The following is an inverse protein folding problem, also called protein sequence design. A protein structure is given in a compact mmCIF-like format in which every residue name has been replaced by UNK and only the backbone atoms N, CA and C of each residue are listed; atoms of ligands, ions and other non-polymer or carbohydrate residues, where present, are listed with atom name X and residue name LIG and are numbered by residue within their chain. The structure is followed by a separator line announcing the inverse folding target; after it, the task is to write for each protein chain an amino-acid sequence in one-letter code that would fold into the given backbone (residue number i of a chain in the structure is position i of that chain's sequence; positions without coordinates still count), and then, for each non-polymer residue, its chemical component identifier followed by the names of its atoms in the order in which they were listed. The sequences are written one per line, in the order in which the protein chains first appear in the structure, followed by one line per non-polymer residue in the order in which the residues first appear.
data_IF_606144904328
#
_entry.id   IF_606144904328
#
_cell.length_a   1.000
_cell.length_b   1.000
_cell.length_c   1.000
_cell.angle_alpha   90.00
_cell.angle_beta   90.00
_cell.angle_gamma   90.00
#
_symmetry.space_group_name_H-M   'P 1'
#
loop_
_entity.id
_entity.type
_entity.pdbx_description
1 polymer ?
#
# COMPACT_ATOMS: atom_id res chain seq x y z
N UNK A 1 28.79 34.45 -95.22
CA UNK A 1 30.58 34.29 -94.50
C UNK A 1 31.05 34.75 -93.17
N UNK A 2 30.89 34.41 -92.14
CA UNK A 2 31.17 33.20 -91.39
C UNK A 2 30.40 33.28 -90.18
N UNK A 3 29.31 32.19 -90.13
CA UNK A 3 29.06 30.94 -88.56
C UNK A 3 28.84 31.63 -87.36
N UNK A 4 27.49 31.92 -87.26
CA UNK A 4 27.15 31.61 -85.75
C UNK A 4 27.69 30.44 -85.10
N UNK A 5 28.73 31.14 -84.12
CA UNK A 5 29.16 29.73 -83.05
C UNK A 5 28.49 29.94 -81.92
N UNK A 6 26.86 29.45 -81.49
CA UNK A 6 26.60 28.73 -80.52
C UNK A 6 27.07 27.60 -79.71
N UNK A 7 27.91 28.06 -79.00
CA UNK A 7 28.32 27.07 -77.99
C UNK A 7 28.32 27.73 -76.81
N UNK A 8 27.22 26.92 -75.82
CA UNK A 8 26.99 25.93 -75.42
C UNK A 8 27.34 26.14 -73.60
N UNK A 9 26.25 25.55 -73.20
CA UNK A 9 26.09 26.00 -71.64
C UNK A 9 26.37 24.93 -71.00
N UNK A 10 27.68 25.05 -70.14
CA UNK A 10 27.94 24.33 -69.01
C UNK A 10 27.99 25.68 -67.86
N UNK A 11 27.12 25.73 -66.95
CA UNK A 11 26.63 26.28 -66.30
C UNK A 11 27.36 25.26 -65.18
N UNK A 12 28.72 25.64 -64.51
CA UNK A 12 30.03 25.42 -63.79
C UNK A 12 28.77 25.99 -62.18
N UNK A 13 28.38 24.82 -61.34
CA UNK A 13 27.28 25.27 -60.08
C UNK A 13 28.51 25.61 -59.41
N UNK A 14 28.50 27.39 -59.07
CA UNK A 14 29.25 27.84 -58.02
C UNK A 14 29.63 27.16 -56.96
N UNK A 15 31.04 26.69 -56.66
CA UNK A 15 31.21 25.87 -55.26
C UNK A 15 30.62 26.10 -54.15
N UNK A 16 30.32 27.49 -53.68
CA UNK A 16 29.55 27.64 -53.02
C UNK A 16 28.15 27.51 -52.98
N UNK A 17 27.62 26.68 -54.13
CA UNK A 17 26.64 26.45 -54.03
C UNK A 17 26.37 25.16 -53.99
N UNK A 18 27.04 24.57 -54.45
CA UNK A 18 27.36 22.71 -53.70
C UNK A 18 27.64 22.82 -52.22
N UNK A 19 28.14 23.51 -51.95
CA UNK A 19 28.31 23.22 -50.69
C UNK A 19 27.50 23.87 -49.44
N UNK A 20 27.13 24.43 -50.16
CA UNK A 20 25.29 24.95 -49.62
C UNK A 20 24.32 23.64 -49.51
N UNK A 21 24.04 23.24 -50.81
CA UNK A 21 23.38 22.16 -51.17
C UNK A 21 23.78 20.49 -50.42
N UNK A 22 24.86 20.67 -49.85
CA UNK A 22 25.27 19.55 -49.14
C UNK A 22 25.01 19.39 -47.76
N UNK A 23 24.95 20.46 -46.93
CA UNK A 23 24.99 21.14 -45.70
C UNK A 23 23.19 21.14 -45.58
N UNK A 24 22.60 21.60 -46.81
CA UNK A 24 20.98 21.60 -46.07
C UNK A 24 20.70 20.09 -46.36
N UNK A 25 21.20 19.22 -47.60
CA UNK A 25 21.26 17.28 -47.34
C UNK A 25 21.45 16.58 -46.47
N UNK A 26 22.34 17.46 -45.21
CA UNK A 26 22.93 16.94 -43.98
C UNK A 26 21.64 17.01 -43.08
N UNK A 27 21.24 18.26 -42.83
CA UNK A 27 20.87 18.85 -42.13
C UNK A 27 19.43 18.09 -42.17
N UNK A 28 18.71 17.97 -42.92
CA UNK A 28 17.69 17.41 -43.32
C UNK A 28 17.84 15.99 -43.16
N UNK A 29 18.53 15.32 -43.49
CA UNK A 29 19.02 13.71 -43.29
C UNK A 29 19.35 13.19 -41.76
N UNK A 30 19.87 14.43 -40.95
CA UNK A 30 20.37 14.16 -39.69
C UNK A 30 18.77 14.68 -38.66
N UNK A 31 18.15 15.41 -39.19
CA UNK A 31 16.88 15.99 -38.42
C UNK A 31 15.80 14.52 -38.82
N UNK A 32 15.35 14.21 -39.81
CA UNK A 32 14.39 12.87 -39.87
C UNK A 32 15.05 11.53 -39.27
N UNK A 33 16.01 11.17 -39.55
CA UNK A 33 16.89 10.11 -38.87
C UNK A 33 16.69 10.69 -37.52
N UNK A 34 16.58 11.63 -36.94
CA UNK A 34 16.77 12.09 -35.38
C UNK A 34 14.93 11.96 -34.85
N UNK A 35 14.41 12.64 -35.68
CA UNK A 35 13.54 12.30 -35.74
C UNK A 35 12.30 11.17 -35.84
N UNK A 36 13.37 10.03 -36.59
CA UNK A 36 12.77 8.46 -36.47
C UNK A 36 13.07 7.45 -35.12
N UNK A 37 14.48 8.15 -34.83
CA UNK A 37 15.07 7.99 -33.49
C UNK A 37 14.09 7.91 -32.10
N UNK A 38 13.68 9.35 -32.24
CA UNK A 38 13.15 9.64 -30.72
C UNK A 38 11.77 9.09 -30.83
N UNK A 39 11.05 8.78 -32.42
CA UNK A 39 9.58 7.95 -32.24
C UNK A 39 9.86 6.73 -32.16
N UNK A 40 11.23 5.88 -32.46
CA UNK A 40 11.63 4.64 -31.72
C UNK A 40 11.37 4.78 -30.41
N UNK A 41 12.59 5.46 -29.57
CA UNK A 41 12.39 5.73 -28.25
C UNK A 41 11.48 5.79 -27.88
N UNK A 42 10.51 6.58 -27.85
CA UNK A 42 9.24 7.19 -27.11
C UNK A 42 7.77 5.95 -27.24
N UNK A 43 8.35 4.94 -28.55
CA UNK A 43 7.18 4.14 -28.66
C UNK A 43 7.67 2.71 -27.47
N UNK A 44 9.40 3.15 -26.97
CA UNK A 44 9.37 1.77 -25.48
C UNK A 44 9.30 2.60 -24.32
N UNK A 45 9.26 4.26 -24.26
CA UNK A 45 8.44 4.95 -22.85
C UNK A 45 7.70 4.79 -22.93
N UNK A 46 6.52 5.04 -23.71
CA UNK A 46 4.84 4.11 -23.48
C UNK A 46 4.81 2.69 -23.22
N UNK A 47 5.65 1.69 -23.70
CA UNK A 47 5.14 0.13 -22.72
C UNK A 47 5.70 0.31 -21.79
N UNK A 48 7.23 0.62 -21.24
CA UNK A 48 7.66 0.97 -20.14
C UNK A 48 6.65 1.06 -19.19
N UNK A 49 5.69 2.40 -19.37
CA UNK A 49 4.80 3.28 -18.34
C UNK A 49 3.78 1.91 -18.36
N UNK A 50 3.63 1.56 -19.52
CA UNK A 50 2.65 0.77 -19.29
C UNK A 50 2.73 -0.31 -18.42
N UNK A 51 3.40 -0.90 -18.05
CA UNK A 51 3.90 -2.05 -17.61
C UNK A 51 4.37 -1.76 -15.82
N UNK A 52 4.91 -0.70 -15.68
CA UNK A 52 5.46 0.01 -14.35
C UNK A 52 3.71 0.24 -13.80
N UNK A 53 2.97 0.61 -14.64
CA UNK A 53 1.05 1.26 -14.18
C UNK A 53 0.50 0.05 -14.21
N UNK A 54 0.66 -1.19 -14.68
CA UNK A 54 0.44 -2.72 -14.38
C UNK A 54 1.20 -3.13 -13.34
N UNK A 55 2.17 -3.08 -12.88
CA UNK A 55 3.23 -3.49 -12.10
C UNK A 55 2.49 -3.04 -10.58
N UNK A 56 2.65 -1.64 -10.76
CA UNK A 56 1.74 -0.58 -9.46
C UNK A 56 0.25 -1.21 -8.99
N UNK A 57 -0.04 -1.49 -9.71
CA UNK A 57 -1.71 -1.80 -9.74
C UNK A 57 -1.96 -3.10 -9.09
N UNK A 58 -1.26 -4.08 -9.57
CA UNK A 58 -1.01 -5.04 -9.48
C UNK A 58 -0.40 -5.25 -7.69
N UNK A 59 0.73 -4.74 -7.51
CA UNK A 59 1.16 -4.30 -5.87
C UNK A 59 0.25 -3.74 -5.20
N UNK A 60 -0.50 -3.05 -5.55
CA UNK A 60 -1.64 -2.26 -4.84
C UNK A 60 -2.89 -2.87 -4.55
N UNK A 61 -3.19 -3.92 -5.43
CA UNK A 61 -4.54 -4.79 -5.39
C UNK A 61 -3.58 -5.90 -4.41
N UNK A 62 -2.91 -6.54 -4.19
CA UNK A 62 -2.11 -7.39 -3.21
C UNK A 62 -2.05 -7.15 -2.36
N UNK A 63 -1.92 -5.39 -1.70
CA UNK A 63 -1.60 -4.84 -1.01
C UNK A 63 -3.10 -4.62 -0.18
N UNK A 64 -3.72 -3.88 -1.04
CA UNK A 64 -5.50 -3.78 -0.45
C UNK A 64 -5.76 -5.20 -0.41
N UNK A 65 -5.68 -6.22 -0.73
CA UNK A 65 -6.27 -7.52 -0.77
C UNK A 65 -5.26 -8.16 0.67
N UNK A 66 -4.52 -7.92 1.03
CA UNK A 66 -3.86 -8.52 2.59
C UNK A 66 -4.41 -7.15 3.61
N UNK A 67 -4.23 -5.69 3.11
CA UNK A 67 -4.78 -5.03 4.22
C UNK A 67 -6.33 -5.13 4.88
N UNK A 68 -7.52 -6.12 3.77
CA UNK A 68 -8.84 -6.08 4.00
C UNK A 68 -8.62 -7.51 4.44
N UNK A 69 -7.70 -8.68 4.67
CA UNK A 69 -7.46 -9.58 5.27
C UNK A 69 -7.01 -9.89 6.66
N UNK A 70 -6.20 -8.70 6.75
CA UNK A 70 -5.57 -8.17 8.55
C UNK A 70 -6.55 -8.03 8.72
N UNK A 71 -7.40 -6.42 8.46
CA UNK A 71 -8.64 -6.09 9.13
C UNK A 71 -9.73 -6.82 9.42
N UNK A 72 -9.83 -7.86 8.88
CA UNK A 72 -10.94 -8.92 8.86
C UNK A 72 -10.31 -10.02 10.18
N UNK A 73 -9.07 -9.96 10.12
CA UNK A 73 -8.61 -11.16 11.39
C UNK A 73 -8.80 -10.23 12.67
N UNK A 74 -8.21 -9.20 12.67
CA UNK A 74 -8.37 -8.13 13.62
C UNK A 74 -9.54 -7.87 14.34
N UNK A 75 -10.45 -7.98 13.56
CA UNK A 75 -12.01 -7.25 13.77
C UNK A 75 -12.37 -9.27 14.73
N UNK A 76 -12.03 -10.33 13.92
CA UNK A 76 -12.37 -11.29 14.30
C UNK A 76 -11.41 -11.67 16.22
N UNK A 77 -10.44 -10.99 16.23
CA UNK A 77 -9.61 -11.15 17.16
C UNK A 77 -10.20 -10.58 18.28
N UNK A 78 -10.44 -9.32 17.93
CA UNK A 78 -11.25 -8.46 18.59
C UNK A 78 -12.63 -9.00 19.26
N UNK A 79 -13.59 -9.39 18.26
CA UNK A 79 -14.44 -10.10 19.37
C UNK A 79 -14.40 -11.32 20.12
N UNK A 80 -13.47 -12.31 19.71
CA UNK A 80 -13.14 -12.96 20.47
C UNK A 80 -12.46 -12.66 21.81
N UNK A 81 -12.25 -11.60 22.38
CA UNK A 81 -11.31 -11.28 23.20
C UNK A 81 -12.23 -10.25 24.17
N UNK A 82 -13.41 -9.80 23.77
CA UNK A 82 -14.05 -9.19 23.90
C UNK A 82 -15.42 -10.15 24.82
N UNK A 83 -15.81 -11.89 23.84
CA UNK A 83 -16.67 -12.35 24.45
C UNK A 83 -16.20 -12.88 25.52
N UNK A 84 -14.41 -12.99 25.48
CA UNK A 84 -14.07 -14.06 26.60
C UNK A 84 -13.74 -12.95 27.71
N UNK A 85 -13.42 -11.83 27.90
CA UNK A 85 -13.45 -11.02 29.08
C UNK A 85 -15.29 -10.82 29.23
N UNK A 86 -16.26 -10.78 28.72
CA UNK A 86 -17.15 -10.47 29.04
C UNK A 86 -17.58 -11.97 29.87
N UNK A 87 -17.15 -13.05 29.51
CA UNK A 87 -17.38 -14.58 29.78
C UNK A 87 -16.83 -14.52 31.32
N UNK A 88 -15.36 -14.50 31.58
CA UNK A 88 -14.84 -14.22 32.75
C UNK A 88 -15.15 -13.45 33.61
N UNK A 89 -15.71 -12.14 33.66
CA UNK A 89 -16.41 -11.04 34.15
C UNK A 89 -17.96 -11.49 34.78
N UNK A 90 -18.25 -12.25 34.09
CA UNK A 90 -19.69 -13.24 34.49
C UNK A 90 -19.44 -14.24 35.52
N UNK A 91 -18.63 -15.14 35.28
CA UNK A 91 -18.01 -16.17 36.19
C UNK A 91 -17.46 -15.60 37.40
N UNK A 92 -16.71 -14.43 37.64
CA UNK A 92 -16.28 -13.75 38.88
C UNK A 92 -17.01 -13.01 39.01
N UNK A 93 -18.13 -12.56 38.78
CA UNK A 93 -19.58 -11.74 39.81
C UNK A 93 -19.91 -12.84 40.05
N UNK A 94 -20.28 -14.04 39.52
CA UNK A 94 -21.63 -14.89 40.01
C UNK A 94 -20.41 -15.99 41.10
N UNK A 95 -19.24 -15.48 41.21
CA UNK A 95 -18.43 -16.40 42.61
C UNK A 95 -18.65 -14.95 43.40
N UNK A 96 -18.29 -14.05 43.06
CA UNK A 96 -18.44 -12.78 44.04
C UNK A 96 -17.59 -12.15 44.76
N UNK A 97 -15.84 -13.10 44.36
CA UNK A 97 -14.21 -12.77 44.26
C UNK A 97 -13.19 -13.60 42.93
N UNK A 98 -12.30 -12.85 43.39
CA UNK A 98 -11.31 -12.80 42.08
C UNK A 98 -9.84 -12.85 42.62
N UNK A 99 -9.05 -13.67 42.39
CA UNK A 99 -7.51 -13.69 43.07
C UNK A 99 -6.80 -13.34 42.01
N UNK A 100 -5.70 -12.76 42.62
CA UNK A 100 -4.63 -11.78 41.45
C UNK A 100 -4.70 -12.52 40.13
N UNK A 101 -4.17 -13.91 39.83
CA UNK A 101 -3.95 -14.45 38.55
C UNK A 101 -4.93 -14.05 37.61
N UNK A 102 -6.51 -14.28 38.24
CA UNK A 102 -7.77 -13.99 37.38
C UNK A 102 -7.56 -12.42 37.35
N UNK A 103 -7.53 -12.00 38.34
CA UNK A 103 -7.90 -10.54 37.62
C UNK A 103 -6.29 -9.57 36.91
N UNK A 104 -5.10 -10.39 37.02
CA UNK A 104 -4.29 -9.66 35.79
C UNK A 104 -4.62 -10.61 34.21
N UNK A 105 -4.99 -12.16 34.27
CA UNK A 105 -5.76 -11.93 33.13
C UNK A 105 -6.41 -11.47 32.16
N UNK A 106 -7.54 -10.94 33.08
CA UNK A 106 -8.79 -10.58 32.15
C UNK A 106 -8.13 -8.84 32.01
N UNK A 107 -7.24 -7.89 33.14
CA UNK A 107 -6.23 -7.00 32.67
C UNK A 107 -5.82 -6.95 31.23
N UNK A 108 -4.65 -8.07 31.21
CA UNK A 108 -3.86 -8.56 30.05
C UNK A 108 -4.92 -8.98 28.75
N UNK A 109 -6.05 -9.53 29.26
CA UNK A 109 -7.33 -9.66 28.24
C UNK A 109 -8.26 -8.29 27.03
N UNK A 110 -7.89 -7.32 28.26
CA UNK A 110 -8.30 -5.87 27.61
C UNK A 110 -7.60 -5.43 27.50
N UNK A 111 -6.17 -5.19 27.59
CA UNK A 111 -5.16 -4.35 27.46
C UNK A 111 -4.87 -4.33 25.81
N UNK A 112 -4.90 -6.07 25.41
CA UNK A 112 -4.89 -6.54 24.02
C UNK A 112 -5.78 -5.99 23.24
N UNK A 113 -7.25 -6.01 24.15
CA UNK A 113 -8.23 -5.83 23.12
C UNK A 113 -8.44 -4.74 23.21
N UNK A 114 -7.99 -3.54 23.99
CA UNK A 114 -7.82 -2.44 23.90
C UNK A 114 -7.19 -1.73 23.15
N UNK A 115 -5.64 -2.02 22.59
CA UNK A 115 -4.85 -1.66 21.77
C UNK A 115 -5.29 -2.55 20.39
N UNK A 116 -6.08 -3.58 20.05
CA UNK A 116 -6.71 -3.87 18.41
C UNK A 116 -7.81 -2.54 18.12
N UNK A 117 -8.36 -1.87 19.14
CA UNK A 117 -9.22 -0.37 18.99
C UNK A 117 -10.29 -0.96 19.22
N UNK A 118 -10.67 -1.87 20.73
CA UNK A 118 -11.74 -2.13 20.98
C UNK A 118 -12.50 -0.86 21.33
N UNK A 119 -14.05 -1.19 21.56
CA UNK A 119 -14.83 0.16 21.77
C UNK A 119 -15.28 -0.42 23.80
N UNK A 120 -15.44 0.81 24.32
CA UNK A 120 -15.47 0.56 25.72
C UNK A 120 -16.40 -0.26 26.47
N UNK A 121 -16.68 -0.89 25.58
CA UNK A 121 -18.15 -1.98 26.06
C UNK A 121 -17.46 -3.17 27.37
N UNK A 122 -16.13 -3.75 26.68
CA UNK A 122 -15.16 -4.37 27.68
C UNK A 122 -15.13 -3.34 29.09
N UNK A 123 -14.86 -2.38 28.60
CA UNK A 123 -14.38 -1.88 30.00
C UNK A 123 -15.14 -1.81 31.97
N UNK A 124 -16.38 -1.53 31.26
CA UNK A 124 -16.84 -1.58 32.70
C UNK A 124 -17.11 -3.24 33.24
N UNK A 125 -16.85 -3.99 32.32
CA UNK A 125 -17.05 -5.54 33.21
C UNK A 125 -15.59 -5.60 33.49
N UNK A 126 -14.01 -5.15 32.75
CA UNK A 126 -13.21 -5.16 33.78
C UNK A 126 -13.04 -4.31 34.87
N UNK A 127 -13.50 -3.59 35.01
CA UNK A 127 -14.03 -2.58 36.45
C UNK A 127 -14.66 -3.07 37.27
N UNK A 128 -15.61 -3.80 37.15
CA UNK A 128 -16.56 -4.84 38.34
C UNK A 128 -15.68 -5.57 38.78
N UNK A 129 -14.89 -6.58 37.73
CA UNK A 129 -13.86 -7.67 38.50
C UNK A 129 -12.77 -7.47 39.38
N UNK A 130 -12.75 -5.94 38.82
CA UNK A 130 -10.92 -5.09 39.89
C UNK A 130 -11.20 -5.05 41.23
N UNK A 131 -13.11 -4.67 41.19
CA UNK A 131 -13.45 -4.15 42.47
C UNK A 131 -14.10 -5.44 43.06
N UNK A 132 -14.28 -6.25 42.85
CA UNK A 132 -14.59 -7.61 43.17
C UNK A 132 -13.49 -8.35 44.55
N UNK A 133 -13.71 -8.67 45.66
CA UNK A 133 -12.88 -8.93 46.75
C UNK A 133 -12.07 -9.50 46.56
N UNK A 134 -10.63 -10.27 46.96
CA UNK A 134 -9.76 -11.44 46.74
C UNK A 134 -10.34 -12.73 47.44
N UNK A 135 -10.04 -13.82 46.51
CA UNK A 135 -10.10 -15.01 47.06
C UNK A 135 -9.69 -15.35 48.05
N UNK A 136 -9.80 -15.52 49.58
CA UNK A 136 -9.03 -15.92 50.66
C UNK A 136 -8.14 -17.50 50.39
N UNK A 137 -7.28 -17.58 50.08
CA UNK A 137 -6.70 -18.66 49.72
C UNK A 137 -7.10 -19.79 50.89
N UNK A 138 -8.23 -20.62 50.77
CA UNK A 138 -8.28 -21.64 52.25
C UNK A 138 -9.96 -21.33 52.81
N UNK A 139 -10.86 -20.57 52.56
CA UNK A 139 -11.89 -20.90 52.74
C UNK A 139 -12.68 -20.95 51.77
N UNK A 140 -13.39 -22.09 50.90
CA UNK A 140 -14.41 -22.11 49.65
C UNK A 140 -15.83 -21.93 50.75
N UNK A 141 -15.72 -21.71 51.56
CA UNK A 141 -16.90 -21.82 52.44
C UNK A 141 -17.83 -20.44 52.48
N UNK A 142 -16.96 -19.17 52.16
CA UNK A 142 -17.91 -17.80 52.47
C UNK A 142 -18.40 -16.98 51.31
N UNK A 143 -18.08 -17.40 50.07
CA UNK A 143 -18.77 -17.25 48.45
C UNK A 143 -20.19 -17.83 48.85
N UNK A 144 -20.80 -17.14 50.04
CA UNK A 144 -21.98 -17.26 49.98
C UNK A 144 -23.03 -16.34 48.81
N UNK A 145 -23.83 -17.34 48.17
CA UNK A 145 -25.36 -16.97 47.59
C UNK A 145 -26.14 -15.04 47.79
N UNK A 146 -26.10 -14.45 46.65
CA UNK A 146 -26.75 -14.06 46.18
C UNK A 146 -27.95 -14.72 45.91
#
# INVERSE_FOLDING_TARGET
MAVRNTKGSEQGMDLDVMTQILLTLVSVSTSTICAYLLYRLQEQDKRRMEEARERERERQDALARQAREYDALRKGVLAVLRDRIVQSAIHFHVQGCANAAQKDNISKMYEAYHDLGGNGTATHALKEVLDLPFEKEGRRADCKAC
#
